data_IF_743818084937
#
_entry.id   IF_743818084937
#
_cell.length_a   1.000
_cell.length_b   1.000
_cell.length_c   1.000
_cell.angle_alpha   90.00
_cell.angle_beta   90.00
_cell.angle_gamma   90.00
#
_symmetry.space_group_name_H-M   'P 1'
#
loop_
_entity.id
_entity.type
_entity.pdbx_description
1 polymer ?
#
# COMPACT_ATOMS: atom_id res chain seq x y z
N UNK A 1 32.09 -29.41 -7.83
CA UNK A 1 30.71 -29.37 -7.65
C UNK A 1 29.98 -30.08 -7.92
N UNK A 2 29.00 -30.92 -7.40
CA UNK A 2 28.37 -31.88 -8.59
C UNK A 2 27.01 -31.22 -9.06
N UNK A 3 26.42 -31.65 -10.40
CA UNK A 3 25.88 -30.82 -11.15
C UNK A 3 24.12 -31.48 -10.26
N UNK A 4 23.80 -32.39 -9.66
CA UNK A 4 22.78 -32.13 -8.96
C UNK A 4 22.34 -31.40 -7.69
N UNK A 5 23.71 -30.85 -6.99
CA UNK A 5 23.60 -30.07 -6.20
C UNK A 5 23.39 -28.62 -6.51
N UNK A 6 24.23 -28.28 -7.78
CA UNK A 6 24.02 -26.82 -8.47
C UNK A 6 22.66 -26.96 -9.24
N UNK A 7 22.25 -27.61 -9.32
CA UNK A 7 20.92 -27.23 -10.52
C UNK A 7 20.04 -27.42 -8.90
N UNK A 8 19.98 -27.61 -8.19
CA UNK A 8 18.98 -28.02 -6.71
C UNK A 8 19.12 -26.15 -6.36
N UNK A 9 20.56 -25.58 -6.03
CA UNK A 9 20.93 -24.34 -5.61
C UNK A 9 20.08 -23.63 -6.77
N UNK A 10 20.19 -23.58 -8.08
CA UNK A 10 19.71 -22.83 -8.86
C UNK A 10 18.02 -22.93 -8.97
N UNK A 11 17.39 -23.94 -9.04
CA UNK A 11 16.45 -23.89 -8.04
C UNK A 11 15.77 -23.10 -6.83
N UNK A 12 16.44 -23.44 -6.46
CA UNK A 12 15.72 -22.74 -5.03
C UNK A 12 16.06 -21.24 -4.88
N UNK A 13 17.28 -20.89 -5.22
CA UNK A 13 17.42 -19.37 -5.89
C UNK A 13 16.22 -18.96 -7.02
N UNK A 14 16.16 -19.64 -7.68
CA UNK A 14 14.84 -19.12 -9.03
C UNK A 14 13.65 -19.17 -7.96
N UNK A 15 12.78 -19.90 -7.32
CA UNK A 15 11.71 -19.91 -6.52
C UNK A 15 11.74 -19.15 -5.37
N UNK A 16 12.75 -18.34 -4.75
CA UNK A 16 13.09 -17.00 -3.90
C UNK A 16 13.05 -15.79 -4.66
N UNK A 17 13.63 -15.91 -5.93
CA UNK A 17 13.40 -14.59 -6.71
C UNK A 17 12.07 -14.64 -7.17
N UNK A 18 11.37 -15.69 -7.39
CA UNK A 18 9.92 -15.37 -7.92
C UNK A 18 9.04 -14.97 -6.42
N UNK A 19 9.73 -15.40 -5.95
CA UNK A 19 8.83 -15.34 -4.49
C UNK A 19 9.17 -13.71 -3.63
N UNK A 20 10.30 -13.25 -3.98
CA UNK A 20 10.71 -11.68 -4.03
C UNK A 20 9.82 -10.99 -4.99
N UNK A 21 9.79 -10.91 -5.80
CA UNK A 21 8.80 -10.65 -7.21
C UNK A 21 7.47 -10.56 -6.48
N UNK A 22 6.86 -11.57 -6.41
CA UNK A 22 5.59 -11.37 -5.66
C UNK A 22 5.19 -10.63 -4.55
N UNK A 23 6.68 -10.72 -3.71
CA UNK A 23 6.19 -9.77 -2.43
C UNK A 23 5.98 -8.12 -2.91
N UNK A 24 7.26 -7.76 -3.69
CA UNK A 24 7.58 -6.64 -3.66
C UNK A 24 5.86 -6.21 -5.17
N UNK A 25 5.58 -6.88 -5.15
CA UNK A 25 3.87 -6.42 -5.96
C UNK A 25 3.00 -6.64 -4.83
N UNK A 26 2.97 -6.90 -3.72
CA UNK A 26 1.87 -7.10 -2.93
C UNK A 26 2.16 -5.87 -1.87
N UNK A 27 3.07 -5.64 -2.22
CA UNK A 27 3.46 -4.56 -1.06
C UNK A 27 2.81 -2.62 -1.95
N UNK A 28 3.12 -3.04 -2.75
CA UNK A 28 2.06 -1.77 -3.75
C UNK A 28 0.29 -1.91 -3.81
N UNK A 29 -0.17 -2.94 -3.70
CA UNK A 29 -1.17 -3.28 -3.59
C UNK A 29 -2.24 -2.34 -3.26
N UNK A 30 -3.41 -2.07 -3.79
CA UNK A 30 -4.16 -1.36 -3.26
C UNK A 30 -5.28 -2.16 -2.66
N UNK A 31 -5.64 -1.39 -0.79
CA UNK A 31 -6.28 -2.16 0.16
C UNK A 31 -7.64 -1.30 0.57
N UNK A 32 -8.50 -0.87 -0.18
CA UNK A 32 -9.74 -0.10 -0.30
C UNK A 32 -10.80 -0.76 0.44
N UNK A 33 -11.19 -0.77 1.12
CA UNK A 33 -12.60 -0.96 2.25
C UNK A 33 -13.78 -0.38 2.69
N UNK A 34 -15.00 -0.59 2.60
CA UNK A 34 -16.21 0.15 3.00
C UNK A 34 -16.39 -0.27 4.88
N UNK A 35 -16.11 0.32 4.86
CA UNK A 35 -16.90 0.47 6.69
C UNK A 35 -17.93 1.39 7.06
N UNK A 36 -18.86 1.22 7.76
CA UNK A 36 -19.74 1.74 8.62
C UNK A 36 -19.60 1.57 9.68
N UNK A 37 -19.92 3.09 10.24
CA UNK A 37 -19.93 3.65 12.28
C UNK A 37 -20.78 4.09 11.80
N UNK A 38 -21.28 3.83 13.22
CA UNK A 38 -22.78 4.76 14.22
C UNK A 38 -21.49 5.58 15.16
N UNK A 39 -22.35 6.88 15.17
CA UNK A 39 -21.46 7.83 15.97
C UNK A 39 -22.75 8.47 16.84
N UNK A 40 -22.44 8.62 17.89
CA UNK A 40 -23.19 9.17 18.59
C UNK A 40 -23.28 10.96 18.90
N UNK A 41 -23.54 11.38 17.78
CA UNK A 41 -22.61 13.11 17.43
C UNK A 41 -24.36 13.18 16.25
N UNK A 42 -25.15 14.22 16.13
CA UNK A 42 -25.83 15.18 15.19
C UNK A 42 -24.61 14.83 14.27
N UNK A 43 -25.57 15.32 13.06
CA UNK A 43 -24.94 15.18 11.72
C UNK A 43 -23.99 16.08 11.38
N UNK A 44 -24.33 17.36 11.50
CA UNK A 44 -23.58 18.74 11.27
C UNK A 44 -21.98 18.63 12.11
N UNK A 45 -22.24 18.51 13.09
CA UNK A 45 -20.78 18.51 14.29
C UNK A 45 -20.34 17.23 13.92
N UNK A 46 -20.56 16.17 13.77
CA UNK A 46 -20.22 15.04 13.38
C UNK A 46 -18.74 15.65 12.08
N UNK A 47 -19.72 15.76 10.51
CA UNK A 47 -19.55 16.12 9.52
C UNK A 47 -17.93 17.21 9.65
N UNK A 48 -18.38 18.22 10.57
CA UNK A 48 -17.34 18.96 11.11
C UNK A 48 -16.04 18.80 11.60
N UNK A 49 -15.92 17.64 12.59
CA UNK A 49 -15.15 16.88 13.04
C UNK A 49 -13.72 16.14 12.07
N UNK A 50 -14.90 15.06 11.45
CA UNK A 50 -14.13 14.95 10.10
C UNK A 50 -13.97 15.42 9.47
N UNK A 51 -14.24 15.99 8.63
CA UNK A 51 -13.30 17.12 8.12
C UNK A 51 -11.99 17.91 8.61
N UNK A 52 -12.24 18.10 9.98
CA UNK A 52 -10.96 18.97 10.86
C UNK A 52 -10.15 17.50 10.87
N UNK A 53 -10.95 16.30 11.27
CA UNK A 53 -9.84 14.92 10.86
C UNK A 53 -8.79 14.93 10.02
N UNK A 54 -9.96 14.97 8.67
CA UNK A 54 -8.79 14.86 7.50
C UNK A 54 -8.12 15.95 6.82
N UNK A 55 -8.79 17.29 7.64
CA UNK A 55 -7.43 18.28 7.19
C UNK A 55 -6.17 18.41 7.62
N UNK A 56 -6.38 17.72 9.14
CA UNK A 56 -4.82 17.56 9.81
C UNK A 56 -4.06 16.63 8.99
N UNK A 57 -4.81 15.69 8.50
CA UNK A 57 -3.83 14.25 7.52
C UNK A 57 -3.94 14.77 6.56
N UNK A 58 -3.67 16.39 5.48
CA UNK A 58 -2.94 16.60 4.38
C UNK A 58 -4.47 15.83 3.15
N UNK A 59 -5.63 15.46 4.03
CA UNK A 59 -6.63 15.79 2.33
C UNK A 59 -7.38 16.80 2.45
N UNK A 60 -7.54 17.22 1.13
CA UNK A 60 -8.70 17.88 0.98
C UNK A 60 -9.76 17.47 0.32
N UNK A 61 -10.76 18.37 0.31
CA UNK A 61 -12.43 18.30 -0.18
C UNK A 61 -12.04 18.72 -1.99
N UNK A 62 -12.55 17.24 -2.34
CA UNK A 62 -12.30 17.15 -3.90
C UNK A 62 -13.53 17.66 -4.27
N UNK A 63 -14.52 17.20 -3.84
CA UNK A 63 -15.82 17.61 -4.06
C UNK A 63 -17.00 16.90 -3.37
N UNK A 64 -18.44 17.23 -3.42
CA UNK A 64 -19.51 17.03 -2.75
C UNK A 64 -20.76 16.40 -3.63
N UNK A 65 -20.67 15.37 -3.70
CA UNK A 65 -22.11 14.94 -4.22
C UNK A 65 -23.12 15.90 -3.43
N UNK A 66 -24.05 16.40 -4.84
CA UNK A 66 -25.48 16.96 -3.82
C UNK A 66 -26.91 16.05 -3.93
N UNK A 67 -26.62 15.24 -4.84
CA UNK A 67 -27.81 14.20 -4.59
C UNK A 67 -27.52 13.06 -3.65
N UNK A 68 -26.78 12.50 -2.98
CA UNK A 68 -26.26 11.66 -2.25
C UNK A 68 -25.80 12.15 -1.13
N UNK A 69 -24.93 13.57 -0.93
CA UNK A 69 -24.75 14.32 0.17
C UNK A 69 -23.03 13.27 0.39
N UNK A 70 -22.80 12.90 -0.42
CA UNK A 70 -21.36 11.98 -0.20
C UNK A 70 -20.18 13.42 -0.24
N UNK A 71 -18.88 13.13 0.54
CA UNK A 71 -18.02 14.28 0.53
C UNK A 71 -16.71 13.27 -0.12
N UNK A 72 -16.12 13.89 -0.35
CA UNK A 72 -14.94 12.84 -1.36
C UNK A 72 -13.78 13.93 -1.02
N UNK A 73 -12.74 13.32 -0.19
CA UNK A 73 -11.63 14.02 0.21
C UNK A 73 -10.38 13.24 -0.79
N UNK A 74 -9.20 14.08 -0.83
CA UNK A 74 -8.12 13.45 -2.06
C UNK A 74 -7.18 13.90 -1.15
N UNK A 75 -6.18 13.19 -1.29
CA UNK A 75 -4.57 13.51 -0.23
C UNK A 75 -3.75 12.68 -1.05
N UNK A 76 -2.35 12.59 -0.96
CA UNK A 76 -1.45 12.28 -1.47
C UNK A 76 -0.82 11.24 0.09
N UNK A 77 -0.60 9.90 -0.65
CA UNK A 77 0.26 9.32 0.16
C UNK A 77 1.75 8.95 -0.45
N UNK A 78 2.63 9.26 0.63
CA UNK A 78 4.06 9.11 0.47
C UNK A 78 4.12 8.23 0.59
N UNK A 79 5.33 7.25 -0.39
CA UNK A 79 5.95 6.01 -0.32
C UNK A 79 7.02 5.94 1.34
N UNK A 80 7.33 4.78 1.17
CA UNK A 80 8.35 5.07 3.06
C UNK A 80 9.59 4.79 1.94
N UNK A 81 10.44 5.96 2.50
CA UNK A 81 11.61 5.67 2.25
C UNK A 81 12.99 4.32 2.70
N UNK A 82 12.41 3.78 3.96
CA UNK A 82 12.70 2.63 4.43
C UNK A 82 12.33 1.48 3.85
N UNK A 83 11.34 1.33 3.28
CA UNK A 83 10.88 0.22 2.42
C UNK A 83 11.15 0.09 1.39
N UNK A 84 11.71 1.56 0.40
CA UNK A 84 12.18 1.42 -0.93
C UNK A 84 13.87 1.18 -0.98
N UNK A 85 14.24 1.43 0.20
CA UNK A 85 15.44 1.01 0.79
C UNK A 85 15.79 -0.71 1.00
N UNK A 86 14.70 -1.10 1.85
CA UNK A 86 14.74 -2.47 1.99
C UNK A 86 14.43 -3.21 1.37
N UNK A 87 13.60 -3.07 -0.24
CA UNK A 87 12.77 -3.65 -1.32
C UNK A 87 14.66 -3.87 -1.82
N UNK A 88 15.08 -2.61 -2.58
CA UNK A 88 16.13 -2.72 -3.10
C UNK A 88 17.32 -3.50 -2.64
N UNK A 89 17.02 -3.59 -1.00
CA UNK A 89 18.65 -4.43 -0.63
C UNK A 89 18.12 -5.77 -1.13
N UNK A 90 16.78 -6.12 -0.40
CA UNK A 90 16.66 -7.34 -0.90
C UNK A 90 16.59 -7.60 -2.47
N UNK A 91 16.40 -7.17 -3.38
CA UNK A 91 16.37 -7.77 -4.69
C UNK A 91 17.72 -7.55 -5.28
N UNK A 92 18.95 -7.04 -4.23
CA UNK A 92 19.96 -6.75 -4.56
C UNK A 92 20.88 -8.10 -4.24
N UNK A 93 20.57 -8.26 -2.55
CA UNK A 93 20.74 -9.72 -2.09
C UNK A 93 20.29 -10.95 -3.10
N UNK A 94 19.30 -11.19 -3.33
CA UNK A 94 18.26 -11.88 -4.07
C UNK A 94 19.00 -12.27 -5.75
N UNK A 95 19.56 -10.95 -6.38
CA UNK A 95 20.11 -10.93 -7.68
C UNK A 95 21.63 -11.58 -7.82
N UNK A 96 22.46 -10.85 -6.61
CA UNK A 96 23.72 -11.38 -6.52
C UNK A 96 23.91 -13.15 -6.16
N UNK A 97 22.74 -13.31 -5.33
CA UNK A 97 22.91 -15.10 -5.47
C UNK A 97 22.36 -15.49 -6.53
N UNK A 98 21.53 -15.19 -7.26
CA UNK A 98 20.77 -15.85 -8.93
C UNK A 98 22.14 -15.46 -9.66
N UNK A 99 23.11 -14.80 -9.80
CA UNK A 99 24.25 -14.33 -10.56
C UNK A 99 24.95 -14.74 -10.24
N UNK A 100 25.14 -15.54 -8.98
CA UNK A 100 26.35 -16.25 -7.92
C UNK A 100 26.22 -17.73 -8.67
N UNK A 101 25.16 -18.30 -8.92
CA UNK A 101 24.94 -19.35 -9.49
C UNK A 101 24.76 -19.75 -10.57
N UNK A 102 24.30 -18.78 -11.45
CA UNK A 102 24.47 -18.68 -13.29
C UNK A 102 25.96 -18.66 -13.31
N UNK A 103 26.81 -17.77 -12.58
CA UNK A 103 28.49 -18.06 -12.67
C UNK A 103 29.29 -18.90 -12.39
N UNK A 104 28.96 -19.88 -11.84
CA UNK A 104 29.39 -21.36 -11.79
C UNK A 104 28.76 -22.06 -12.65
N UNK A 105 27.51 -22.04 -12.79
CA UNK A 105 26.87 -22.88 -14.45
C UNK A 105 27.29 -22.01 -15.73
N UNK A 106 28.07 -20.95 -15.69
CA UNK A 106 28.07 -20.75 -17.38
C UNK A 106 29.00 -19.94 -16.73
N UNK A 107 30.81 -20.31 -16.49
CA UNK A 107 31.48 -19.19 -16.14
C UNK A 107 31.95 -18.16 -17.30
N UNK A 108 31.71 -18.54 -18.70
CA UNK A 108 31.89 -17.32 -19.76
C UNK A 108 31.37 -16.40 -19.76
N UNK A 109 30.31 -16.63 -18.57
CA UNK A 109 29.17 -15.16 -19.01
C UNK A 109 29.19 -14.80 -17.46
N UNK A 110 30.17 -15.25 -16.75
CA UNK A 110 29.89 -14.51 -15.32
C UNK A 110 30.20 -13.07 -14.92
N UNK A 111 30.59 -12.32 -16.34
CA UNK A 111 30.38 -10.59 -15.70
C UNK A 111 29.41 -10.06 -16.23
N UNK A 112 28.61 -10.98 -17.35
CA UNK A 112 27.28 -10.82 -17.69
C UNK A 112 26.26 -10.68 -16.29
N UNK A 113 26.14 -12.02 -16.01
CA UNK A 113 25.46 -12.10 -14.77
C UNK A 113 25.50 -10.90 -13.52
N UNK A 114 26.93 -10.61 -13.09
CA UNK A 114 27.16 -9.62 -12.14
C UNK A 114 26.87 -8.19 -12.60
N UNK A 115 26.41 -7.86 -13.73
CA UNK A 115 25.74 -6.99 -13.83
C UNK A 115 24.22 -6.88 -13.72
N UNK A 116 23.79 -7.58 -13.51
CA UNK A 116 22.33 -8.60 -13.04
C UNK A 116 21.67 -7.43 -11.84
N UNK A 117 22.61 -7.53 -10.94
CA UNK A 117 22.62 -6.60 -9.85
C UNK A 117 22.21 -4.72 -10.32
N UNK A 118 22.29 -3.98 -11.43
CA UNK A 118 22.34 -3.19 -11.45
C UNK A 118 21.09 -3.07 -11.40
N UNK A 119 20.05 -4.30 -12.27
CA UNK A 119 18.31 -4.40 -11.77
C UNK A 119 17.64 -4.32 -10.30
N UNK A 120 18.53 -4.79 -9.39
CA UNK A 120 18.02 -4.13 -7.96
C UNK A 120 17.29 -2.42 -7.81
N UNK A 121 17.73 -1.57 -7.88
CA UNK A 121 17.26 0.01 -7.84
C UNK A 121 15.55 -0.33 -8.59
N UNK A 122 15.74 -0.61 -9.65
CA UNK A 122 14.24 -1.26 -10.60
C UNK A 122 13.07 -1.60 -9.30
N UNK A 123 13.39 -2.49 -8.55
CA UNK A 123 12.48 -2.69 -7.06
C UNK A 123 12.78 -1.87 -6.58
N UNK A 124 12.98 -0.63 -6.16
CA UNK A 124 12.50 -0.02 -5.27
C UNK A 124 12.01 1.59 -6.18
N UNK A 125 12.19 1.68 -7.50
CA UNK A 125 11.80 2.73 -8.19
C UNK A 125 10.45 2.07 -8.75
N UNK A 126 9.95 0.79 -8.51
CA UNK A 126 8.71 0.16 -8.38
C UNK A 126 7.98 0.25 -7.64
N UNK A 127 8.01 0.06 -6.68
CA UNK A 127 7.81 0.34 -5.12
C UNK A 127 7.24 1.95 -5.05
N UNK A 128 8.44 2.71 -5.23
CA UNK A 128 7.99 4.29 -5.05
C UNK A 128 6.95 4.45 -5.84
N UNK A 129 7.08 4.35 -7.10
CA UNK A 129 6.04 4.89 -8.25
C UNK A 129 4.34 4.43 -8.06
N UNK A 130 4.27 3.10 -7.42
CA UNK A 130 3.33 2.21 -6.85
C UNK A 130 2.81 2.26 -5.75
N UNK A 131 3.69 2.84 -4.56
CA UNK A 131 3.38 3.21 -3.52
C UNK A 131 2.77 4.72 -3.46
N UNK A 132 3.52 5.88 -3.96
CA UNK A 132 3.44 6.83 -4.08
C UNK A 132 2.15 7.27 -4.75
N UNK A 133 1.05 7.61 -3.94
CA UNK A 133 -0.28 7.65 -4.86
C UNK A 133 -1.21 8.53 -4.28
N UNK A 134 -1.90 9.13 -5.29
CA UNK A 134 -3.43 10.15 -4.83
C UNK A 134 -4.61 9.19 -4.35
N UNK A 135 -4.48 8.96 -2.91
CA UNK A 135 -5.51 8.32 -2.27
C UNK A 135 -7.04 9.13 -2.10
N UNK A 136 -8.07 8.54 -2.45
CA UNK A 136 -9.50 9.04 -2.29
C UNK A 136 -10.30 8.29 -0.82
N UNK A 137 -10.98 9.53 -0.35
CA UNK A 137 -11.72 9.10 0.89
C UNK A 137 -12.75 9.49 0.19
N UNK A 138 -14.05 8.09 0.58
CA UNK A 138 -15.44 8.78 0.58
C UNK A 138 -16.19 8.76 2.03
N UNK A 139 -16.85 9.86 2.22
CA UNK A 139 -17.73 9.97 3.60
C UNK A 139 -18.91 10.13 3.13
N UNK A 140 -19.34 9.41 3.61
CA UNK A 140 -21.64 9.73 3.97
C UNK A 140 -21.70 9.74 4.90
N UNK A 141 -22.25 10.95 5.69
CA UNK A 141 -22.69 10.64 6.59
C UNK A 141 -24.50 11.33 6.95
N UNK A 142 -24.64 10.23 7.69
CA UNK A 142 -26.40 10.20 7.48
C UNK A 142 -26.86 10.10 8.97
N UNK A 143 -28.18 10.88 9.40
CA UNK A 143 -29.11 10.92 10.27
C UNK A 143 -29.64 9.34 10.79
N UNK A 144 -29.45 8.57 11.68
CA UNK A 144 -30.33 7.63 12.16
C UNK A 144 -31.52 7.49 12.68
N UNK A 145 -32.64 7.05 12.13
CA UNK A 145 -34.03 7.45 12.39
C UNK A 145 -33.95 6.47 13.61
N UNK A 146 -33.36 7.42 14.94
CA UNK A 146 -33.99 6.73 16.52
C UNK A 146 -34.66 7.71 16.98
N UNK A 147 -36.12 7.48 17.63
CA UNK A 147 -36.70 8.06 17.76
C UNK A 147 -36.64 8.45 19.21
N UNK A 148 -35.57 8.32 20.03
CA UNK A 148 -35.46 7.64 21.77
C UNK A 148 -33.98 8.80 21.24
N UNK A 149 -33.37 9.35 20.61
CA UNK A 149 -32.39 9.98 21.04
C UNK A 149 -31.74 10.59 19.04
N UNK A 150 -32.38 12.15 19.14
CA UNK A 150 -31.64 12.64 17.76
C UNK A 150 -30.07 12.47 17.49
N UNK A 151 -29.40 12.05 18.64
CA UNK A 151 -28.06 12.10 18.50
C UNK A 151 -27.69 11.25 17.71
N UNK A 152 -27.52 10.61 16.91
CA UNK A 152 -26.93 9.08 16.11
C UNK A 152 -26.48 9.38 14.78
N UNK A 153 -25.46 9.26 14.18
CA UNK A 153 -25.46 9.27 13.28
C UNK A 153 -25.09 8.37 12.52
N UNK A 154 -24.86 7.78 10.97
CA UNK A 154 -24.48 6.37 10.30
C UNK A 154 -23.42 7.24 9.64
N UNK A 155 -22.20 6.55 9.86
CA UNK A 155 -20.80 7.06 9.07
C UNK A 155 -20.39 6.43 8.11
N UNK A 156 -20.72 6.09 7.04
CA UNK A 156 -19.74 5.31 5.54
C UNK A 156 -18.57 5.96 5.06
N UNK A 157 -17.67 4.88 5.26
CA UNK A 157 -16.01 5.67 4.51
C UNK A 157 -15.83 4.43 3.65
N UNK A 158 -15.38 4.75 2.77
CA UNK A 158 -14.47 3.89 2.08
C UNK A 158 -13.03 4.61 1.66
N UNK A 159 -12.36 3.58 2.30
CA UNK A 159 -10.88 4.41 2.35
C UNK A 159 -9.65 3.36 2.25
N UNK A 160 -8.50 2.98 2.38
CA UNK A 160 -7.83 2.78 2.36
C UNK A 160 -7.71 2.17 3.38
N UNK A 161 -7.49 0.25 3.74
CA UNK A 161 -7.68 -0.03 5.29
C UNK A 161 -7.36 1.04 6.84
N UNK A 162 -5.67 0.73 6.14
CA UNK A 162 -4.84 1.74 7.06
C UNK A 162 -5.90 3.28 7.72
N UNK A 163 -6.33 3.85 6.67
CA UNK A 163 -6.71 5.10 6.75
C UNK A 163 -8.41 4.64 7.78
N UNK A 164 -8.79 3.80 7.62
CA UNK A 164 -9.90 3.33 8.39
C UNK A 164 -9.76 2.90 9.60
N UNK A 165 -8.71 2.27 10.17
CA UNK A 165 -7.99 1.67 10.87
C UNK A 165 -7.92 3.00 11.71
N UNK A 166 -7.07 4.02 11.48
CA UNK A 166 -6.78 5.59 12.29
C UNK A 166 -7.64 5.64 12.85
N UNK A 167 -8.75 5.93 11.44
CA UNK A 167 -10.08 7.01 11.55
C UNK A 167 -10.60 5.56 13.13
N UNK A 168 -11.10 4.91 13.05
CA UNK A 168 -11.67 4.14 13.62
C UNK A 168 -11.36 4.63 15.17
N UNK A 169 -10.08 4.75 15.84
CA UNK A 169 -9.16 4.94 16.58
C UNK A 169 -9.55 6.27 17.58
N UNK A 170 -9.62 7.35 15.96
CA UNK A 170 -10.38 8.64 16.19
C UNK A 170 -11.65 9.18 16.98
N UNK A 171 -12.03 8.07 16.13
CA UNK A 171 -13.60 7.92 16.98
C UNK A 171 -14.40 7.40 17.97
#
# INVERSE_FOLDING_TARGET
VSTPILSSTFLLTLLLAVGLFFFIRASVKDRTQKVQLIAQEPEASLLERLQNYFDQRAYRVAGVDPATGQVTFQGFVRPSWFLAIFLTALAACGILCLSLVLSILYPNLSQVFLGLVLLAPVAGIFYWKGAGRDEQVFLKVEPLPNPQTDMQSLVTVIAHRDELAQLQQAL
#
